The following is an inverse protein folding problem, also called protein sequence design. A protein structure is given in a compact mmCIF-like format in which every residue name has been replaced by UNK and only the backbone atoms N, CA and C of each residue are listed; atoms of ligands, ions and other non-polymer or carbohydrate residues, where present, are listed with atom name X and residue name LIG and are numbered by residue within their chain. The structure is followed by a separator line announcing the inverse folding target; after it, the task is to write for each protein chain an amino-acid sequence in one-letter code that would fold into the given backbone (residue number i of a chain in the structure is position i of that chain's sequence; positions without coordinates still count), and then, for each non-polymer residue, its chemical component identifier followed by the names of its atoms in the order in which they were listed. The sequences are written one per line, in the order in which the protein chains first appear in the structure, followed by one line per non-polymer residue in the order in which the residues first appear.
data_IF_295085755043
#
_entry.id   IF_295085755043
#
_cell.length_a   1.000
_cell.length_b   1.000
_cell.length_c   1.000
_cell.angle_alpha   90.00
_cell.angle_beta   90.00
_cell.angle_gamma   90.00
#
_symmetry.space_group_name_H-M   'P 1'
#
loop_
_entity.id
_entity.type
_entity.pdbx_description
1 polymer ?
#
# COMPACT_ATOMS: atom_id res chain seq x y z
N UNK A 1 6.14 24.80 21.02
CA UNK A 1 5.39 23.34 21.59
C UNK A 1 5.42 23.45 23.11
N UNK A 2 4.46 23.39 23.72
CA UNK A 2 3.62 23.02 24.36
C UNK A 2 3.00 21.49 24.80
N UNK A 3 3.82 20.93 25.79
CA UNK A 3 2.93 19.73 26.75
C UNK A 3 1.95 19.47 27.78
N UNK A 4 0.53 19.18 27.36
CA UNK A 4 -0.30 19.35 28.12
C UNK A 4 -0.98 17.49 28.36
N UNK A 5 -2.23 17.85 29.01
CA UNK A 5 -2.63 16.53 29.66
C UNK A 5 -4.07 16.72 29.28
N UNK A 6 -4.76 17.33 28.30
CA UNK A 6 -6.18 17.33 28.06
C UNK A 6 -6.76 16.18 28.67
N UNK A 7 -8.16 16.05 28.57
CA UNK A 7 -9.42 14.44 28.81
C UNK A 7 -9.59 14.31 27.43
N UNK A 8 -9.48 12.76 27.51
CA UNK A 8 -9.51 12.59 26.48
C UNK A 8 -10.92 12.94 25.29
N UNK A 9 -11.89 13.14 25.67
CA UNK A 9 -13.01 13.89 24.90
C UNK A 9 -12.66 15.36 24.75
N UNK A 10 -11.85 15.67 24.66
CA UNK A 10 -11.12 16.98 24.20
C UNK A 10 -10.11 16.77 23.20
N UNK A 11 -10.47 15.31 22.27
CA UNK A 11 -9.12 14.77 21.61
C UNK A 11 -10.06 14.00 20.87
N UNK A 12 -10.48 15.21 19.40
CA UNK A 12 -10.55 14.79 18.38
C UNK A 12 -10.54 14.20 17.25
N UNK A 13 -10.52 13.18 16.37
CA UNK A 13 -9.58 12.61 15.49
C UNK A 13 -9.42 13.14 14.30
N UNK A 14 -8.63 12.95 13.09
CA UNK A 14 -8.26 13.68 12.61
C UNK A 14 -9.45 13.24 11.11
N UNK A 15 -9.91 14.92 10.61
CA UNK A 15 -11.34 14.40 9.56
C UNK A 15 -9.92 13.40 8.65
N UNK A 16 -11.13 12.87 7.92
CA UNK A 16 -10.27 11.68 6.52
C UNK A 16 -9.43 10.89 7.35
N UNK A 17 -9.48 10.91 8.00
CA UNK A 17 -8.08 9.50 8.76
C UNK A 17 -8.13 8.38 8.11
N UNK A 18 -7.07 8.57 7.24
CA UNK A 18 -7.02 7.00 6.08
C UNK A 18 -7.05 5.43 7.06
N UNK A 19 -6.04 5.77 7.79
CA UNK A 19 -5.59 4.53 8.64
C UNK A 19 -6.84 4.02 9.75
N UNK A 20 -7.04 3.23 9.67
CA UNK A 20 -8.24 2.43 10.67
C UNK A 20 -7.23 2.38 12.05
N UNK A 21 -7.90 2.29 13.49
CA UNK A 21 -7.49 1.97 14.44
C UNK A 21 -8.29 0.12 14.82
N UNK A 22 -7.37 -0.69 14.43
CA UNK A 22 -8.03 -2.44 14.21
C UNK A 22 -7.36 -2.62 15.69
N UNK A 23 -8.21 -3.58 16.05
CA UNK A 23 -8.17 -4.23 17.74
C UNK A 23 -7.82 -5.80 17.01
N UNK A 24 -6.24 -5.54 16.96
CA UNK A 24 -5.23 -6.42 16.81
C UNK A 24 -4.63 -6.91 17.62
N UNK A 25 -3.56 -7.63 17.85
CA UNK A 25 -2.81 -8.18 18.25
C UNK A 25 -1.32 -7.25 19.18
N UNK A 26 -1.21 -6.21 18.31
CA UNK A 26 0.17 -5.06 18.74
C UNK A 26 -1.23 -3.75 19.02
N UNK A 27 -2.50 -3.73 18.89
CA UNK A 27 -3.32 -2.91 19.83
C UNK A 27 -3.28 -3.45 21.07
N UNK A 28 -3.60 -4.74 21.74
CA UNK A 28 -3.71 -4.98 22.74
C UNK A 28 -2.70 -5.04 23.91
N UNK A 29 -1.05 -5.32 22.96
CA UNK A 29 0.15 -5.13 23.87
C UNK A 29 0.16 -3.74 23.88
N UNK A 30 -0.12 -2.89 23.37
CA UNK A 30 -0.49 -1.26 23.28
C UNK A 30 -1.19 -0.81 24.44
N UNK A 31 -2.12 -1.65 24.69
CA UNK A 31 -3.37 -1.37 25.58
C UNK A 31 -2.54 -1.62 27.26
N UNK A 32 -2.53 -2.72 26.73
CA UNK A 32 -1.78 -3.38 28.15
C UNK A 32 -0.32 -2.68 29.08
N UNK A 33 0.83 -1.72 27.66
CA UNK A 33 1.51 -1.04 28.19
C UNK A 33 1.29 -0.41 28.75
N UNK A 34 -0.14 0.57 27.81
CA UNK A 34 -0.62 1.57 28.69
C UNK A 34 -1.12 1.61 30.27
N UNK A 35 -1.64 0.43 30.70
CA UNK A 35 -1.89 -0.15 31.76
C UNK A 35 -1.08 0.38 32.84
N UNK A 36 0.18 -0.88 32.49
CA UNK A 36 1.16 -0.52 33.25
C UNK A 36 1.85 0.45 32.85
N UNK A 37 2.17 1.24 32.07
CA UNK A 37 3.53 2.34 32.47
C UNK A 37 2.59 3.94 32.06
N UNK A 38 1.28 4.00 31.57
CA UNK A 38 0.46 5.16 31.16
C UNK A 38 1.28 5.43 29.56
N UNK A 39 1.05 6.27 29.18
CA UNK A 39 1.38 6.86 27.74
C UNK A 39 2.35 7.76 27.56
N UNK A 40 3.92 6.40 27.01
CA UNK A 40 4.91 7.45 27.95
C UNK A 40 5.90 8.35 26.30
N UNK A 41 5.16 7.79 25.62
CA UNK A 41 5.49 8.80 24.27
C UNK A 41 4.12 9.87 23.92
N UNK A 42 3.92 11.43 24.06
CA UNK A 42 3.21 12.13 23.90
C UNK A 42 2.12 11.94 22.21
N UNK A 43 1.08 11.96 22.40
CA UNK A 43 0.51 12.31 21.13
C UNK A 43 0.73 13.89 20.00
N UNK A 44 0.36 13.83 19.01
CA UNK A 44 0.74 15.18 18.62
C UNK A 44 -0.77 15.39 17.91
N UNK A 45 -0.94 16.80 18.35
CA UNK A 45 -1.97 17.48 18.37
C UNK A 45 -2.47 18.58 18.02
N UNK A 46 -3.17 19.53 17.66
CA UNK A 46 -3.50 20.86 17.20
C UNK A 46 -4.31 21.30 17.76
N UNK A 47 -4.60 22.75 18.11
CA UNK A 47 -5.78 23.64 18.22
C UNK A 47 -7.11 23.15 17.54
N UNK A 48 -8.35 23.23 17.41
CA UNK A 48 -9.37 23.66 16.80
C UNK A 48 -10.24 24.62 16.81
N UNK A 49 -10.23 25.70 15.95
CA UNK A 49 -11.52 26.86 16.28
C UNK A 49 -12.60 26.54 17.08
N UNK A 50 -13.27 25.43 17.01
CA UNK A 50 -14.39 24.96 17.97
C UNK A 50 -14.02 24.89 18.92
N UNK A 51 -12.84 24.57 19.68
CA UNK A 51 -12.50 24.34 20.92
C UNK A 51 -11.75 22.93 20.87
N UNK A 52 -11.18 22.37 21.79
CA UNK A 52 -10.35 21.64 22.15
C UNK A 52 -9.31 20.88 21.31
N UNK A 53 -9.02 19.70 20.42
CA UNK A 53 -7.44 19.68 20.00
C UNK A 53 -7.62 18.48 18.54
N UNK A 54 -6.73 18.68 17.79
CA UNK A 54 -7.45 17.75 16.76
C UNK A 54 -5.82 16.67 17.03
N UNK A 55 -6.30 15.28 16.81
CA UNK A 55 -5.43 14.27 16.92
C UNK A 55 -4.20 13.82 15.14
N UNK A 56 -2.91 14.54 15.74
CA UNK A 56 -2.13 14.70 14.50
C UNK A 56 -2.22 13.40 13.97
N UNK A 57 -1.03 12.78 15.04
CA UNK A 57 -0.59 11.35 15.48
C UNK A 57 -0.45 10.89 16.84
N UNK A 58 -1.08 9.59 16.56
CA UNK A 58 -1.41 9.25 17.95
C UNK A 58 -2.88 8.39 18.07
N UNK A 59 -3.73 8.25 17.43
CA UNK A 59 -4.94 7.78 17.39
C UNK A 59 -5.03 6.10 17.74
N UNK A 60 -3.74 5.81 18.06
CA UNK A 60 -3.89 4.24 18.54
C UNK A 60 -3.96 4.56 20.24
N UNK A 61 -3.01 5.10 20.19
CA UNK A 61 -2.48 6.02 21.75
C UNK A 61 -4.18 6.12 22.61
N UNK A 62 -4.73 6.94 21.81
CA UNK A 62 -6.20 7.61 22.70
C UNK A 62 -6.64 6.43 22.77
N UNK A 63 -7.17 5.33 22.14
CA UNK A 63 -7.69 4.04 21.70
C UNK A 63 -7.39 3.01 23.40
N UNK A 64 -6.02 3.44 23.53
CA UNK A 64 -5.39 2.32 24.16
C UNK A 64 -6.22 3.04 25.57
N UNK A 65 -5.72 4.18 25.63
CA UNK A 65 -6.01 5.07 26.77
C UNK A 65 -7.56 4.78 27.62
N UNK A 66 -8.32 4.96 26.40
CA UNK A 66 -10.09 4.21 26.27
C UNK A 66 -9.95 3.10 27.09
N UNK A 67 -9.61 2.66 26.44
CA UNK A 67 -9.47 0.88 26.98
C UNK A 67 -9.07 0.29 28.07
N UNK A 68 -8.06 1.23 28.58
CA UNK A 68 -6.92 1.26 29.81
C UNK A 68 -8.33 1.80 30.86
N UNK A 69 -9.46 2.41 30.63
CA UNK A 69 -10.18 3.45 31.73
C UNK A 69 -9.19 4.77 31.96
N UNK A 70 -8.41 5.75 31.28
CA UNK A 70 -7.65 6.80 31.36
C UNK A 70 -8.55 7.55 30.97
N UNK A 71 -8.42 8.77 31.50
CA UNK A 71 -9.42 9.99 31.49
C UNK A 71 -8.82 11.14 30.67
N UNK A 72 -7.26 11.12 30.47
CA UNK A 72 -6.08 11.74 29.88
C UNK A 72 -5.34 11.07 29.69
N UNK A 73 -4.67 12.16 28.49
CA UNK A 73 -3.49 11.71 27.73
C UNK A 73 -2.60 12.98 27.43
N UNK A 74 -1.19 12.20 27.69
CA UNK A 74 -0.39 13.28 27.42
C UNK A 74 0.06 13.52 25.84
N UNK A 75 -0.14 14.83 25.42
CA UNK A 75 -0.12 15.71 24.15
C UNK A 75 1.17 16.30 23.67
N UNK A 76 1.55 16.09 22.47
CA UNK A 76 2.32 17.51 22.20
C UNK A 76 1.41 18.32 21.40
N UNK A 77 1.50 19.71 21.67
CA UNK A 77 0.33 20.66 21.50
C UNK A 77 1.27 21.87 19.92
N UNK A 78 1.02 21.71 18.78
CA UNK A 78 1.77 21.96 17.64
C UNK A 78 0.48 22.71 16.62
N UNK A 79 1.06 24.08 16.89
CA UNK A 79 0.08 25.08 15.91
C UNK A 79 0.60 24.58 14.48
N UNK A 80 0.01 24.02 13.79
CA UNK A 80 -0.30 23.50 12.50
C UNK A 80 -0.96 23.72 11.32
N UNK A 81 -1.01 23.98 10.44
CA UNK A 81 -1.92 24.27 9.27
C UNK A 81 -2.67 23.13 9.05
N UNK A 82 -3.53 22.72 8.30
CA UNK A 82 -4.41 21.92 7.44
C UNK A 82 -3.24 20.97 6.82
N UNK A 83 -2.47 21.33 6.03
CA UNK A 83 -1.55 20.69 4.90
C UNK A 83 -0.30 19.98 5.74
N UNK A 84 0.21 20.94 6.69
CA UNK A 84 1.52 20.38 7.72
C UNK A 84 0.86 19.81 8.47
N UNK A 85 -0.65 19.97 8.97
CA UNK A 85 -0.97 18.69 9.90
C UNK A 85 -1.13 17.28 9.05
N UNK A 86 -1.26 17.03 7.69
CA UNK A 86 -1.97 16.27 7.20
C UNK A 86 -0.36 15.36 6.64
N UNK A 87 0.63 16.22 6.34
CA UNK A 87 1.99 15.28 6.14
C UNK A 87 1.89 14.89 6.99
N UNK A 88 2.11 15.40 8.35
CA UNK A 88 2.55 14.64 9.65
C UNK A 88 2.26 13.52 9.90
N UNK A 89 0.89 13.62 10.01
CA UNK A 89 -0.11 12.31 9.87
C UNK A 89 0.23 11.39 9.29
N UNK A 90 -0.04 11.34 8.16
CA UNK A 90 0.52 10.03 6.78
C UNK A 90 1.76 9.78 7.50
N UNK A 91 2.76 10.08 7.42
CA UNK A 91 4.17 10.58 7.45
C UNK A 91 4.92 9.83 8.61
N UNK A 92 4.16 9.71 9.60
CA UNK A 92 3.79 8.77 11.02
C UNK A 92 3.57 7.34 10.87
N UNK A 93 2.20 7.44 9.72
CA UNK A 93 1.46 6.05 9.87
C UNK A 93 1.80 5.20 8.77
N UNK A 94 2.38 6.01 7.58
CA UNK A 94 3.51 5.02 6.20
C UNK A 94 4.35 4.53 6.86
N UNK A 95 5.01 4.45 7.88
CA UNK A 95 6.19 3.69 8.46
C UNK A 95 6.09 2.59 8.92
N UNK A 96 4.50 2.03 9.21
CA UNK A 96 3.84 0.97 9.61
C UNK A 96 4.12 -0.48 9.03
N UNK A 97 4.30 -1.03 9.35
CA UNK A 97 4.53 -3.05 8.52
C UNK A 97 3.25 -3.10 7.81
N UNK A 98 2.45 -3.32 8.57
CA UNK A 98 0.86 -3.60 8.33
C UNK A 98 -0.08 -2.44 7.50
N UNK A 99 -0.26 -2.10 6.93
CA UNK A 99 -0.80 -1.25 5.91
C UNK A 99 -1.56 -1.57 4.92
N UNK A 100 -3.06 -1.81 4.45
CA UNK A 100 -3.82 -1.70 3.59
C UNK A 100 -3.42 -1.15 2.88
N UNK A 101 -3.54 -2.10 1.49
CA UNK A 101 -3.17 -0.80 -0.01
C UNK A 101 -4.63 -0.03 -0.14
N UNK A 102 -5.61 0.42 0.32
CA UNK A 102 -6.54 1.56 -0.02
C UNK A 102 -6.23 2.40 1.29
N UNK A 103 -5.83 2.33 2.61
CA UNK A 103 -5.09 3.12 3.65
C UNK A 103 -3.60 3.79 2.94
N UNK A 104 -3.31 2.73 2.30
CA UNK A 104 -1.46 3.55 1.47
C UNK A 104 -2.33 4.34 0.31
N UNK A 105 -3.33 3.84 -0.29
CA UNK A 105 -3.36 4.94 -1.57
C UNK A 105 -4.04 6.05 -1.16
N UNK A 106 -5.32 5.92 -0.14
CA UNK A 106 -5.73 6.96 0.32
C UNK A 106 -4.69 8.33 1.05
N UNK A 107 -3.69 7.67 1.48
CA UNK A 107 -2.42 8.42 2.28
C UNK A 107 -1.47 9.29 1.47
N UNK A 108 -1.46 8.16 0.37
CA UNK A 108 -0.43 8.73 -0.64
C UNK A 108 -0.96 10.26 -1.65
N UNK A 109 -2.51 9.82 -1.62
CA UNK A 109 -3.25 10.92 -1.97
C UNK A 109 -3.44 12.52 -1.47
N UNK A 110 -3.54 12.40 0.04
CA UNK A 110 -3.60 13.33 0.85
C UNK A 110 -2.75 14.20 0.82
N UNK A 111 -1.01 13.28 0.94
CA UNK A 111 0.04 13.83 1.32
C UNK A 111 0.12 14.52 0.15
N UNK A 112 -0.16 13.93 -1.35
CA UNK A 112 0.09 14.98 -2.71
C UNK A 112 -0.54 16.01 -2.90
N UNK A 113 -1.56 15.93 -2.78
CA UNK A 113 -2.97 17.53 -2.38
C UNK A 113 -2.55 18.25 -1.67
N UNK A 114 -2.13 17.78 -0.11
CA UNK A 114 -1.25 18.91 0.37
C UNK A 114 0.08 19.53 0.28
N UNK A 115 1.32 18.78 -0.58
CA UNK A 115 2.15 19.26 -0.93
C UNK A 115 1.93 20.39 -2.41
N UNK A 116 0.83 19.81 -2.92
CA UNK A 116 0.59 20.96 -4.26
C UNK A 116 0.09 22.10 -3.75
N UNK A 117 -1.10 22.25 -2.64
CA UNK A 117 -1.43 23.54 -2.01
C UNK A 117 -0.88 24.21 -1.62
N UNK A 118 0.56 23.57 -0.48
CA UNK A 118 1.88 24.67 0.21
C UNK A 118 2.60 24.67 -0.94
N UNK A 119 3.02 24.19 -2.13
CA UNK A 119 3.77 24.40 -3.25
C UNK A 119 2.76 25.77 -3.88
N UNK A 120 1.57 25.84 -4.61
CA UNK A 120 0.99 26.74 -4.67
C UNK A 120 0.95 28.00 -4.01
N UNK A 121 1.19 28.20 -2.93
CA UNK A 121 1.27 28.95 -1.78
C UNK A 121 2.56 29.88 -1.77
N UNK A 122 3.12 28.95 -2.07
CA UNK A 122 4.92 29.41 -2.15
C UNK A 122 5.26 29.86 -2.98
N UNK A 123 5.10 29.32 -4.73
CA UNK A 123 4.70 29.70 -5.97
C UNK A 123 4.53 31.41 -6.09
N UNK A 124 3.37 31.94 -5.41
CA UNK A 124 2.88 33.34 -5.23
C UNK A 124 4.06 34.25 -4.70
N UNK A 125 5.34 33.97 -4.17
CA UNK A 125 6.42 34.52 -3.05
C UNK A 125 7.59 34.60 -3.71
N UNK A 126 7.61 33.73 -4.46
CA UNK A 126 9.61 33.67 -5.27
C UNK A 126 9.59 33.22 -6.65
N UNK A 127 10.07 33.57 -7.99
CA UNK A 127 10.43 33.04 -8.88
C UNK A 127 11.52 32.24 -8.57
N UNK A 128 11.59 31.04 -8.15
CA UNK A 128 13.26 30.43 -8.02
C UNK A 128 12.54 28.67 -9.61
N UNK A 129 13.18 29.49 -10.60
CA UNK A 129 13.86 28.28 -11.62
C UNK A 129 14.70 27.19 -11.19
N UNK A 130 13.96 26.29 -10.00
CA UNK A 130 14.70 24.99 -10.16
C UNK A 130 13.99 23.77 -10.86
N UNK A 131 14.25 22.79 -11.65
CA UNK A 131 13.91 21.51 -11.99
C UNK A 131 13.10 21.20 -10.97
N UNK A 132 11.67 20.83 -10.91
CA UNK A 132 11.00 21.01 -9.57
C UNK A 132 10.53 19.34 -9.96
N UNK A 133 11.30 18.38 -9.00
CA UNK A 133 10.87 17.12 -8.75
C UNK A 133 9.41 17.36 -9.16
N UNK A 134 8.30 16.06 -9.80
CA UNK A 134 7.46 15.92 -9.39
C UNK A 134 6.85 15.63 -7.99
N UNK A 135 5.64 16.16 -7.85
CA UNK A 135 5.39 15.82 -6.20
C UNK A 135 5.17 14.27 -5.49
N UNK A 136 4.73 13.52 -6.56
CA UNK A 136 4.83 12.19 -6.98
C UNK A 136 6.72 11.78 -6.53
N UNK A 137 7.27 12.15 -7.25
CA UNK A 137 8.92 11.87 -6.74
C UNK A 137 9.36 12.20 -5.66
N UNK A 138 8.96 13.00 -4.96
CA UNK A 138 9.51 13.75 -4.24
C UNK A 138 9.09 13.49 -3.04
N UNK A 139 7.87 12.86 -2.67
CA UNK A 139 6.94 11.54 -1.81
C UNK A 139 7.25 10.46 -2.41
N UNK A 140 7.76 9.51 -3.12
CA UNK A 140 8.58 8.53 -3.94
C UNK A 140 9.68 8.44 -2.80
N UNK A 141 11.17 9.26 -3.08
CA UNK A 141 12.47 9.48 -2.56
C UNK A 141 12.28 9.42 -0.88
N UNK A 142 11.71 10.52 -0.19
CA UNK A 142 10.74 10.39 1.23
C UNK A 142 10.34 9.10 1.98
N UNK A 143 9.61 8.19 0.79
CA UNK A 143 9.52 6.74 1.60
C UNK A 143 9.97 5.98 0.85
N UNK A 144 11.48 5.68 0.32
CA UNK A 144 12.44 5.14 -0.57
C UNK A 144 11.72 4.08 -1.56
N UNK A 145 10.82 4.98 -2.00
CA UNK A 145 10.19 3.85 -3.26
C UNK A 145 9.64 5.25 -4.70
N UNK A 146 9.68 4.48 -5.81
CA UNK A 146 9.77 5.21 -7.07
C UNK A 146 8.63 6.22 -6.97
N UNK A 147 8.59 7.52 -7.65
CA UNK A 147 7.42 8.07 -8.04
C UNK A 147 6.46 7.26 -8.86
N UNK A 148 6.68 6.32 -9.60
CA UNK A 148 5.51 5.55 -10.29
C UNK A 148 4.86 4.53 -9.42
N UNK A 149 5.38 3.87 -8.25
CA UNK A 149 4.82 3.55 -7.34
C UNK A 149 3.88 4.30 -6.16
N UNK A 150 3.96 5.53 -6.49
CA UNK A 150 3.20 6.61 -5.74
C UNK A 150 2.15 6.76 -6.51
N UNK A 151 2.25 6.65 -7.77
CA UNK A 151 1.37 7.08 -8.66
C UNK A 151 0.22 5.88 -8.83
N UNK A 152 0.91 4.40 -8.87
CA UNK A 152 0.24 3.59 -9.13
C UNK A 152 -0.72 2.74 -7.73
N UNK A 153 -0.15 3.52 -6.38
CA UNK A 153 -1.26 3.36 -4.97
C UNK A 153 -2.44 4.03 -5.23
N UNK A 154 -2.22 5.69 -5.54
CA UNK A 154 -3.16 6.61 -5.87
C UNK A 154 -3.88 6.54 -6.63
N UNK A 155 -3.86 5.64 -7.74
CA UNK A 155 -4.47 5.54 -9.17
C UNK A 155 -6.07 4.21 -8.30
N UNK A 156 -4.93 3.10 -7.22
CA UNK A 156 -6.49 2.65 -6.66
C UNK A 156 -7.49 2.93 -5.90
N UNK A 157 -7.40 4.43 -5.46
CA UNK A 157 -8.54 5.41 -5.26
C UNK A 157 -9.48 5.54 -6.16
N UNK A 158 -9.45 5.02 -7.41
CA UNK A 158 -10.25 5.07 -8.26
C UNK A 158 -10.85 3.94 -8.81
N UNK A 159 -10.41 2.45 -7.91
CA UNK A 159 -11.52 1.16 -7.87
C UNK A 159 -12.78 1.58 -6.83
N UNK A 160 -13.95 0.89 -7.32
CA UNK A 160 -14.99 0.84 -7.38
C UNK A 160 -15.37 -0.12 -5.74
N UNK A 161 -15.51 0.40 -4.14
CA UNK A 161 -15.31 -0.15 -2.95
C UNK A 161 -15.33 -2.01 -2.85
N UNK A 162 -15.91 -2.68 -3.74
CA UNK A 162 -16.15 -4.11 -4.21
C UNK A 162 -14.41 -4.45 -4.47
N UNK A 163 -14.18 -3.64 -5.45
CA UNK A 163 -12.80 -4.16 -5.76
C UNK A 163 -11.52 -3.81 -4.86
N UNK A 164 -11.87 -2.88 -4.58
CA UNK A 164 -10.90 -2.08 -3.42
C UNK A 164 -10.93 -2.76 -2.29
N UNK A 165 -11.78 -4.02 -1.32
CA UNK A 165 -11.72 -4.68 -0.82
C UNK A 165 -11.48 -5.92 -1.34
N UNK A 166 -11.64 -5.99 -2.20
CA UNK A 166 -10.88 -7.14 -2.98
C UNK A 166 -9.50 -7.75 -2.84
N UNK A 167 -8.86 -6.37 -3.04
CA UNK A 167 -7.13 -6.12 -3.13
C UNK A 167 -6.71 -6.20 -1.79
N UNK A 168 -7.70 -5.47 -0.43
CA UNK A 168 -7.23 -5.70 0.50
C UNK A 168 -6.98 -6.48 1.46
N UNK A 169 -7.86 -7.40 1.07
CA UNK A 169 -7.71 -9.29 1.39
C UNK A 169 -7.13 -9.91 0.08
N UNK A 170 -6.09 -9.23 -0.49
CA UNK A 170 -5.34 -9.94 -1.37
C UNK A 170 -5.71 -11.10 -2.38
N UNK A 171 -7.08 -10.87 -2.82
CA UNK A 171 -7.48 -11.72 -3.46
C UNK A 171 -7.48 -11.11 -5.19
N UNK A 172 -7.29 -9.95 -5.05
CA UNK A 172 -6.72 -9.30 -6.45
C UNK A 172 -5.36 -8.50 -6.34
N UNK A 173 -3.92 -9.42 -6.39
CA UNK A 173 -3.09 -8.56 -6.64
C UNK A 173 -2.70 -7.19 -7.48
N UNK A 174 -1.88 -6.29 -6.33
CA UNK A 174 -1.40 -5.06 -6.60
C UNK A 174 -1.41 -4.87 -8.12
N UNK A 175 -0.80 -5.40 -8.93
CA UNK A 175 -0.46 -5.40 -10.72
C UNK A 175 -1.45 -5.03 -11.27
N UNK A 176 -2.52 -6.26 -10.91
CA UNK A 176 -3.41 -6.37 -12.06
C UNK A 176 -4.81 -5.10 -11.66
N UNK A 177 -4.61 -4.77 -9.99
CA UNK A 177 -5.82 -3.81 -9.83
C UNK A 177 -5.33 -2.56 -10.24
N UNK A 178 -3.95 -2.33 -10.84
CA UNK A 178 -3.61 -0.97 -11.06
C UNK A 178 -3.68 -0.90 -12.41
N UNK A 179 -4.45 -1.85 -13.01
CA UNK A 179 -5.01 -1.66 -14.28
C UNK A 179 -6.27 -1.76 -14.78
N UNK A 180 -6.76 -2.26 -13.72
CA UNK A 180 -8.57 -2.35 -13.18
C UNK A 180 -8.77 -0.80 -12.79
N UNK A 181 -7.97 -0.52 -11.92
CA UNK A 181 -8.12 1.19 -11.87
C UNK A 181 -8.75 2.26 -12.97
N UNK A 182 -8.23 1.59 -13.70
CA UNK A 182 -8.21 2.32 -15.13
C UNK A 182 -9.51 2.20 -15.88
N UNK A 183 -10.46 1.70 -15.82
CA UNK A 183 -11.60 1.25 -16.31
C UNK A 183 -12.65 2.24 -15.55
N UNK A 184 -13.54 2.20 -16.59
CA UNK A 184 -14.85 2.91 -15.79
C UNK A 184 -15.40 2.52 -14.93
N UNK A 185 -15.98 3.26 -14.18
CA UNK A 185 -17.00 2.82 -12.92
C UNK A 185 -17.86 1.43 -13.72
N UNK A 186 -18.28 2.00 -14.45
CA UNK A 186 -19.37 0.67 -14.94
C UNK A 186 -19.12 -0.03 -15.51
N UNK A 187 -17.62 -0.35 -16.14
CA UNK A 187 -16.84 -1.42 -16.34
C UNK A 187 -16.58 -2.03 -15.10
N UNK A 188 -16.00 -1.16 -14.35
CA UNK A 188 -15.86 -2.31 -12.88
C UNK A 188 -16.44 -2.67 -12.40
N UNK A 189 -17.91 -2.35 -12.46
CA UNK A 189 -19.10 -2.77 -11.87
C UNK A 189 -18.95 -4.33 -12.27
N UNK A 190 -19.40 -4.05 -13.30
CA UNK A 190 -19.38 -5.46 -14.59
C UNK A 190 -18.37 -6.47 -13.83
N UNK A 191 -17.01 -5.88 -14.05
CA UNK A 191 -16.12 -7.09 -13.44
C UNK A 191 -16.27 -7.47 -12.40
N UNK A 192 -16.55 -6.80 -11.09
CA UNK A 192 -17.49 -7.64 -9.77
C UNK A 192 -18.49 -8.79 -10.10
N UNK A 193 -19.22 -8.30 -10.77
CA UNK A 193 -20.53 -9.40 -11.58
C UNK A 193 -20.03 -10.78 -12.20
N UNK A 194 -18.77 -10.53 -13.03
CA UNK A 194 -18.00 -11.05 -13.36
C UNK A 194 -16.79 -12.33 -13.05
N UNK A 195 -16.48 -12.15 -11.87
CA UNK A 195 -15.59 -12.28 -10.70
C UNK A 195 -16.68 -13.31 -9.95
N UNK A 196 -17.49 -13.00 -9.52
CA UNK A 196 -18.32 -13.48 -8.89
C UNK A 196 -19.58 -14.95 -9.59
N UNK A 197 -19.56 -14.29 -11.32
CA UNK A 197 -19.59 -15.35 -11.98
C UNK A 197 -18.66 -16.81 -12.17
N UNK A 198 -17.75 -16.32 -12.55
CA UNK A 198 -16.11 -17.18 -12.79
C UNK A 198 -15.70 -17.95 -11.77
N UNK A 199 -16.19 -17.14 -10.46
CA UNK A 199 -15.28 -17.33 -9.07
C UNK A 199 -13.83 -17.54 -9.45
N UNK A 200 -13.09 -16.28 -9.73
CA UNK A 200 -11.79 -16.27 -10.35
C UNK A 200 -11.48 -15.01 -10.57
N UNK A 201 -10.40 -13.89 -9.94
CA UNK A 201 -9.67 -12.99 -10.44
C UNK A 201 -9.35 -12.53 -11.31
N UNK A 202 -8.97 -11.93 -12.01
CA UNK A 202 -8.29 -11.22 -13.24
C UNK A 202 -6.70 -11.41 -12.83
N UNK A 203 -6.23 -12.16 -13.92
CA UNK A 203 -4.57 -12.26 -13.88
C UNK A 203 -4.23 -10.65 -14.46
N UNK A 204 -2.69 -10.37 -14.20
CA UNK A 204 -2.44 -9.27 -15.04
C UNK A 204 -2.26 -8.93 -16.68
N UNK A 205 -2.74 -10.06 -17.13
CA UNK A 205 -2.60 -9.89 -18.87
C UNK A 205 -4.40 -9.95 -19.30
N UNK A 206 -4.74 -10.08 -18.48
CA UNK A 206 -6.64 -10.29 -18.07
C UNK A 206 -7.09 -8.95 -18.20
N UNK A 207 -6.18 -8.52 -17.02
CA UNK A 207 -6.54 -6.87 -16.66
C UNK A 207 -6.07 -5.70 -17.66
N UNK A 208 -4.70 -6.02 -18.76
CA UNK A 208 -4.25 -5.64 -19.61
C UNK A 208 -5.15 -5.24 -21.05
N UNK A 209 -5.73 -6.38 -21.07
CA UNK A 209 -6.42 -6.89 -22.10
C UNK A 209 -7.80 -6.13 -21.91
N UNK A 210 -8.44 -6.05 -20.84
CA UNK A 210 -9.12 -5.35 -20.35
C UNK A 210 -9.22 -3.73 -20.68
N UNK A 211 -8.21 -3.49 -19.66
CA UNK A 211 -7.82 -1.57 -20.26
C UNK A 211 -7.84 -0.81 -21.47
N UNK A 212 -7.30 -2.23 -22.25
CA UNK A 212 -7.06 -1.98 -23.89
C UNK A 212 -8.10 -1.88 -24.53
N UNK A 213 -9.43 -2.78 -23.65
CA UNK A 213 -10.79 -2.69 -24.55
C UNK A 213 -11.63 -1.69 -23.97
N UNK A 214 -11.25 -1.37 -22.86
CA UNK A 214 -11.62 0.14 -22.53
C UNK A 214 -11.15 1.24 -23.05
N UNK A 215 -9.91 1.35 -23.54
CA UNK A 215 -9.57 2.57 -24.12
C UNK A 215 -10.16 2.49 -25.65
N UNK A 216 -10.41 1.36 -26.14
CA UNK A 216 -11.07 1.38 -27.16
C UNK A 216 -12.45 1.49 -27.48
N UNK A 217 -13.06 1.98 -26.25
CA UNK A 217 -14.43 1.46 -26.19
C UNK A 217 -15.32 0.07 -26.69
N UNK A 218 -14.38 -0.64 -26.52
CA UNK A 218 -14.82 -1.99 -26.69
C UNK A 218 -15.28 -3.30 -25.56
N UNK A 219 -15.16 -2.46 -24.05
CA UNK A 219 -15.27 -3.26 -23.40
C UNK A 219 -16.60 -3.25 -23.06
N UNK A 220 -17.15 -4.39 -23.02
CA UNK A 220 -19.01 -4.87 -22.65
C UNK A 220 -18.80 -6.61 -22.30
N UNK A 221 -19.72 -6.62 -21.98
CA UNK A 221 -20.01 -7.52 -20.81
C UNK A 221 -19.39 -9.11 -21.45
N UNK A 222 -20.13 -9.35 -22.66
CA UNK A 222 -19.00 -10.55 -23.69
C UNK A 222 -17.87 -10.56 -23.62
N UNK A 223 -17.22 -9.60 -23.61
CA UNK A 223 -15.69 -9.51 -23.93
C UNK A 223 -14.79 -9.47 -22.60
N UNK A 224 -15.85 -8.95 -21.77
CA UNK A 224 -15.28 -9.53 -20.43
C UNK A 224 -15.31 -10.68 -19.90
N UNK A 225 -16.43 -11.15 -20.01
CA UNK A 225 -16.57 -12.52 -19.88
C UNK A 225 -15.43 -13.46 -20.08
N UNK A 226 -15.47 -13.65 -21.85
CA UNK A 226 -14.37 -14.15 -22.94
C UNK A 226 -13.22 -13.79 -22.36
N UNK A 227 -12.24 -12.94 -21.71
CA UNK A 227 -11.16 -12.41 -21.05
C UNK A 227 -11.05 -13.20 -20.31
N UNK A 228 -11.89 -13.44 -18.72
CA UNK A 228 -12.16 -13.66 -18.27
C UNK A 228 -12.25 -15.28 -17.92
N UNK A 229 -12.82 -16.04 -18.79
CA UNK A 229 -13.06 -17.51 -19.09
C UNK A 229 -11.67 -17.89 -19.74
N UNK A 230 -11.00 -17.07 -20.14
CA UNK A 230 -9.37 -18.05 -21.26
C UNK A 230 -8.73 -18.66 -19.97
N UNK A 231 -8.18 -19.71 -20.43
CA UNK A 231 -7.77 -20.56 -19.12
C UNK A 231 -6.33 -19.52 -19.05
N UNK A 232 -5.65 -19.23 -17.58
CA UNK A 232 -4.84 -19.05 -17.39
C UNK A 232 -3.43 -19.41 -17.73
N UNK A 233 -2.82 -18.79 -18.56
CA UNK A 233 -1.49 -19.92 -18.80
C UNK A 233 -0.62 -19.93 -17.82
N UNK A 234 -0.21 -21.35 -17.27
CA UNK A 234 0.38 -21.76 -16.29
C UNK A 234 1.74 -20.32 -16.16
N UNK A 235 1.53 -20.24 -14.54
CA UNK A 235 2.89 -18.86 -14.53
C UNK A 235 4.24 -19.76 -14.60
N UNK A 236 4.85 -19.45 -15.33
CA UNK A 236 6.06 -19.84 -15.95
C UNK A 236 7.06 -19.88 -14.49
N UNK A 237 6.98 -20.74 -13.43
CA UNK A 237 8.35 -20.61 -12.77
C UNK A 237 9.71 -20.52 -13.42
N UNK A 238 10.25 -19.04 -12.88
CA UNK A 238 11.10 -18.70 -12.83
C UNK A 238 12.33 -18.88 -12.22
N UNK A 239 13.25 -19.57 -11.68
CA UNK A 239 13.93 -19.34 -10.64
C UNK A 239 15.47 -18.72 -11.70
N UNK A 240 15.82 -17.96 -10.88
CA UNK A 240 16.73 -16.64 -11.09
C UNK A 240 17.86 -16.62 -9.97
N UNK A 241 19.02 -17.59 -11.13
CA UNK A 241 20.29 -17.59 -10.03
C UNK A 241 21.50 -16.25 -10.59
N UNK A 242 21.78 -15.74 -8.89
CA UNK A 242 23.07 -14.75 -9.23
C UNK A 242 24.02 -15.50 -9.98
N UNK A 243 24.31 -15.30 -11.42
CA UNK A 243 25.01 -15.65 -12.15
C UNK A 243 26.96 -15.99 -11.83
N UNK A 244 27.22 -14.79 -10.97
CA UNK A 244 28.32 -14.93 -10.43
C UNK A 244 28.35 -16.02 -9.72
N UNK A 245 27.30 -16.09 -8.32
CA UNK A 245 27.55 -17.75 -7.44
C UNK A 245 27.56 -19.11 -8.02
N UNK A 246 26.90 -18.87 -9.80
CA UNK A 246 26.99 -20.21 -9.98
C UNK A 246 27.97 -20.00 -11.28
N UNK A 247 28.44 -19.23 -11.83
CA UNK A 247 29.99 -19.21 -12.43
C UNK A 247 31.14 -20.11 -12.19
N UNK A 248 31.18 -19.68 -10.59
CA UNK A 248 32.47 -20.12 -10.14
C UNK A 248 32.16 -21.49 -10.50
N UNK A 249 31.14 -22.15 -10.21
CA UNK A 249 31.31 -24.03 -10.41
C UNK A 249 31.60 -24.61 -12.19
N UNK A 250 31.73 -23.96 -13.06
CA UNK A 250 31.32 -24.26 -14.06
C UNK A 250 32.60 -23.81 -15.18
N UNK A 251 33.16 -24.18 -16.03
CA UNK A 251 34.35 -23.68 -16.62
C UNK A 251 34.26 -22.65 -17.64
N UNK A 252 35.09 -21.67 -17.61
CA UNK A 252 34.73 -20.82 -18.52
C UNK A 252 34.25 -20.31 -19.80
N UNK A 253 34.69 -21.46 -20.61
CA UNK A 253 34.25 -21.69 -21.72
C UNK A 253 32.39 -22.16 -21.75
N UNK A 254 31.60 -22.26 -21.00
CA UNK A 254 30.65 -23.10 -20.76
C UNK A 254 29.39 -21.68 -21.27
N UNK A 255 28.67 -21.67 -21.77
CA UNK A 255 27.74 -20.49 -22.27
C UNK A 255 26.55 -20.85 -21.40
N UNK A 256 25.90 -19.88 -21.27
CA UNK A 256 24.52 -20.03 -19.95
C UNK A 256 22.98 -21.06 -20.05
N UNK A 257 23.07 -21.56 -21.36
CA UNK A 257 22.51 -22.83 -22.05
C UNK A 257 23.41 -23.97 -22.01
N UNK A 258 24.75 -24.18 -21.60
CA UNK A 258 24.98 -24.88 -21.19
C UNK A 258 25.25 -25.26 -19.90
N UNK A 259 25.33 -24.27 -19.13
CA UNK A 259 25.04 -24.32 -17.94
C UNK A 259 23.86 -24.74 -17.06
N UNK A 260 22.53 -24.38 -17.81
CA UNK A 260 21.37 -24.88 -17.51
C UNK A 260 21.51 -25.70 -17.79
N UNK A 261 21.36 -26.55 -19.18
CA UNK A 261 21.43 -27.94 -19.43
C UNK A 261 22.14 -28.75 -18.56
N UNK A 262 23.17 -28.53 -17.96
CA UNK A 262 23.97 -29.37 -16.99
C UNK A 262 23.66 -29.18 -15.40
N UNK A 263 22.71 -28.20 -15.30
CA UNK A 263 21.98 -28.32 -13.84
C UNK A 263 21.19 -29.23 -13.85
N UNK A 264 19.75 -29.11 -15.40
CA UNK A 264 18.70 -29.60 -15.14
C UNK A 264 19.37 -31.67 -15.37
N UNK A 265 20.51 -31.84 -15.68
CA UNK A 265 20.92 -33.03 -15.62
C UNK A 265 21.39 -33.37 -14.23
N UNK A 266 22.01 -32.60 -13.58
CA UNK A 266 22.03 -32.83 -12.02
C UNK A 266 21.05 -33.54 -11.38
N UNK A 267 20.09 -32.15 -11.82
CA UNK A 267 18.76 -32.50 -10.79
C UNK A 267 17.91 -33.48 -11.04
N UNK A 268 17.97 -34.26 -12.53
CA UNK A 268 17.31 -35.43 -13.01
C UNK A 268 18.27 -36.10 -12.02
N UNK A 269 19.33 -36.63 -12.26
CA UNK A 269 20.06 -37.60 -11.91
C UNK A 269 19.84 -37.81 -9.82
N UNK A 270 19.83 -36.34 -9.21
CA UNK A 270 19.73 -36.32 -8.01
C UNK A 270 18.02 -37.37 -7.45
N UNK A 271 17.17 -36.52 -8.58
CA UNK A 271 15.77 -37.35 -8.58
C UNK A 271 15.98 -38.80 -8.84
N UNK A 272 16.23 -39.07 -9.09
CA UNK A 272 16.27 -40.69 -9.72
C UNK A 272 16.45 -41.22 -8.64
N UNK A 273 17.88 -40.76 -7.93
CA UNK A 273 19.12 -41.01 -7.35
C UNK A 273 17.69 -41.31 -5.57
N UNK A 274 16.96 -40.04 -5.38
CA UNK A 274 16.10 -40.00 -4.17
C UNK A 274 14.91 -41.16 -4.27
N UNK A 275 14.28 -41.22 -6.10
CA UNK A 275 13.13 -42.30 -5.69
C UNK A 275 13.58 -43.64 -5.34
N UNK A 276 14.78 -44.05 -6.11
CA UNK A 276 15.62 -45.60 -5.54
C UNK A 276 15.69 -45.46 -3.68
N UNK A 277 16.01 -44.08 -2.79
CA UNK A 277 16.20 -44.40 -1.81
C UNK A 277 14.43 -44.49 -1.04
N UNK A 278 13.94 -44.04 -1.28
CA UNK A 278 12.22 -44.34 -0.79
C UNK A 278 11.76 -45.63 -1.37
N UNK A 279 12.36 -46.04 -2.02
CA UNK A 279 12.14 -47.46 -2.75
C UNK A 279 12.69 -48.69 -1.74
N UNK A 280 13.09 -48.31 -1.09
CA UNK A 280 14.61 -49.37 -0.17
C UNK A 280 14.08 -49.07 1.39
#
# INVERSE_FOLDING_TARGET
QTCALPILTDLYPFPDHPFQVRDDEEMRETIQSVKEYGVIVPAIVRPREEGGYEIVAGHRRKYACEQAGLDTMPVLIRNLDRDAATIIMVDSNLQRENILPSERAKAYKMKLEAIKRQGARNDLTSPKISAKLRSDDEIGQQMGVSGDTVRNYISLTNLVPELMQMVDEKKIALSPAYQIAALKPEEQQMLVTTIDYEQATPSLSQAQRMKKFSQAGRLNEDSMLAIMSEEKKPEKFSLTFDGDRIRKYFPKSYTPLQMENTIIKLLEAWQRKRQRSQER
#
